data_IF_925211916359
#
_entry.id   IF_925211916359
#
_cell.length_a   1.000
_cell.length_b   1.000
_cell.length_c   1.000
_cell.angle_alpha   90.00
_cell.angle_beta   90.00
_cell.angle_gamma   90.00
#
_symmetry.space_group_name_H-M   'P 1'
#
loop_
_entity.id
_entity.type
_entity.pdbx_description
1 polymer ?
#
# COMPACT_ATOMS: atom_id res chain seq x y z
N UNK A 1 18.85 -12.84 -4.70
CA UNK A 1 17.41 -12.10 -4.18
C UNK A 1 17.10 -10.69 -3.54
N UNK A 2 16.98 -9.62 -4.52
CA UNK A 2 16.92 -8.73 -4.27
C UNK A 2 15.91 -7.85 -3.69
N UNK A 3 15.05 -8.11 -2.55
CA UNK A 3 13.67 -7.63 -2.08
C UNK A 3 13.39 -6.19 -2.18
N UNK A 4 12.09 -6.17 -3.06
CA UNK A 4 11.59 -4.50 -2.15
C UNK A 4 11.28 -4.56 -1.13
N UNK A 5 11.53 -3.78 0.13
CA UNK A 5 11.49 -3.44 1.10
C UNK A 5 9.98 -2.63 1.30
N UNK A 6 9.20 -2.88 2.68
CA UNK A 6 8.12 -2.59 2.94
C UNK A 6 7.23 -1.41 2.43
N UNK A 7 6.26 -1.65 2.47
CA UNK A 7 5.07 -0.85 2.11
C UNK A 7 4.04 0.05 3.11
N UNK A 8 3.16 0.53 2.88
CA UNK A 8 2.06 1.11 3.96
C UNK A 8 0.83 0.52 3.21
N UNK A 9 0.24 -0.50 3.78
CA UNK A 9 -1.07 -0.71 2.81
C UNK A 9 -2.33 0.08 3.40
N UNK A 10 -2.81 0.87 3.01
CA UNK A 10 -4.32 1.35 3.64
C UNK A 10 -5.54 0.23 3.07
N UNK A 11 -6.26 0.16 4.11
CA UNK A 11 -7.48 -0.62 3.83
C UNK A 11 -8.33 -0.18 3.38
N UNK A 12 -9.32 0.01 2.92
CA UNK A 12 -10.15 0.64 2.44
C UNK A 12 -11.48 -0.27 2.88
N UNK A 13 -12.33 0.71 2.76
CA UNK A 13 -13.73 0.48 3.31
C UNK A 13 -14.59 0.18 4.14
N UNK A 14 -15.23 1.01 5.51
CA UNK A 14 -15.26 0.86 6.36
C UNK A 14 -16.90 0.30 6.27
N UNK A 15 -16.88 -0.13 7.42
CA UNK A 15 -18.58 -0.93 7.54
C UNK A 15 -19.61 0.55 8.47
N UNK A 16 -21.12 0.32 8.20
CA UNK A 16 -21.48 -0.20 7.01
C UNK A 16 -21.53 0.36 5.92
N UNK A 17 -21.22 -0.82 4.75
CA UNK A 17 -21.76 -0.75 3.52
C UNK A 17 -21.76 0.06 2.65
N UNK A 18 -20.73 0.20 1.21
CA UNK A 18 -21.06 -0.05 0.17
C UNK A 18 -19.79 -0.29 -0.95
N UNK A 19 -20.07 -0.98 -1.74
CA UNK A 19 -18.91 -0.72 -2.74
C UNK A 19 -18.73 0.57 -3.25
N UNK A 20 -17.61 1.05 -3.58
CA UNK A 20 -17.15 1.86 -4.45
C UNK A 20 -16.79 1.77 -5.09
N UNK A 21 -17.54 2.64 -6.35
CA UNK A 21 -17.05 2.99 -7.60
C UNK A 21 -17.38 4.75 -8.49
N UNK A 22 -16.40 4.68 -9.19
CA UNK A 22 -16.42 6.23 -9.58
C UNK A 22 -16.20 7.22 -7.92
N UNK A 23 -15.56 6.95 -7.79
CA UNK A 23 -15.33 8.33 -6.31
C UNK A 23 -14.74 9.24 -6.92
N UNK A 24 -15.26 10.04 -6.94
CA UNK A 24 -14.83 12.11 -7.25
C UNK A 24 -14.16 11.67 -6.04
N UNK A 25 -12.85 12.67 -6.13
CA UNK A 25 -12.13 13.44 -5.19
C UNK A 25 -12.42 14.65 -4.23
N UNK A 26 -13.63 14.59 -3.31
CA UNK A 26 -13.60 15.59 -2.75
C UNK A 26 -12.65 15.24 -1.47
N UNK A 27 -12.31 15.88 -0.66
CA UNK A 27 -11.36 15.71 0.61
C UNK A 27 -11.90 14.91 1.64
N UNK A 28 -13.15 14.07 1.17
CA UNK A 28 -13.65 14.04 2.95
C UNK A 28 -13.25 11.94 2.41
N UNK A 29 -12.32 11.66 2.46
CA UNK A 29 -12.45 10.21 2.21
C UNK A 29 -12.40 9.79 3.54
N UNK A 30 -12.69 10.09 4.42
CA UNK A 30 -13.12 9.74 5.95
C UNK A 30 -14.70 8.02 6.12
N UNK A 31 -15.06 8.04 5.48
CA UNK A 31 -16.03 7.15 4.95
C UNK A 31 -15.57 6.14 4.35
N UNK A 32 -14.92 6.32 3.63
CA UNK A 32 -14.25 5.24 2.44
C UNK A 32 -13.08 4.76 3.08
N UNK A 33 -12.25 4.66 4.19
CA UNK A 33 -11.01 4.06 5.16
C UNK A 33 -11.67 3.43 6.06
N UNK A 34 -11.35 2.02 5.90
CA UNK A 34 -12.10 0.93 7.41
C UNK A 34 -11.21 1.18 8.07
N UNK A 35 -9.78 1.27 7.79
CA UNK A 35 -8.93 1.18 8.70
C UNK A 35 -7.21 0.94 8.21
N UNK A 36 -5.89 1.15 8.94
CA UNK A 36 -4.75 1.03 8.76
C UNK A 36 -3.94 -0.22 8.49
N UNK A 37 -3.43 -0.51 8.35
CA UNK A 37 -2.28 -1.89 8.46
C UNK A 37 -0.79 -1.91 8.07
N UNK A 38 -0.31 -2.55 8.29
CA UNK A 38 1.36 -2.89 7.46
C UNK A 38 1.06 -3.54 6.43
N UNK A 39 2.07 -3.34 5.30
CA UNK A 39 1.99 -5.29 4.84
C UNK A 39 3.70 -4.68 4.02
N UNK A 40 3.69 -5.74 2.93
CA UNK A 40 5.43 -5.76 2.23
C UNK A 40 4.67 -6.38 1.35
N UNK A 41 4.90 -5.24 -0.23
CA UNK A 41 4.77 -5.62 -1.56
C UNK A 41 6.10 -6.41 -2.01
N UNK A 42 6.54 -7.46 -1.87
CA UNK A 42 7.80 -8.50 -2.00
C UNK A 42 7.59 -8.63 -3.51
N UNK A 43 8.70 -7.96 -3.98
CA UNK A 43 8.89 -8.40 -5.62
C UNK A 43 10.34 -9.15 -5.76
N UNK A 44 10.01 -9.90 -6.67
CA UNK A 44 11.28 -10.54 -7.40
C UNK A 44 11.99 -9.64 -8.68
N UNK A 45 12.70 -9.30 -7.87
CA UNK A 45 13.59 -7.71 -9.01
C UNK A 45 14.18 -8.64 -10.79
N UNK A 46 14.54 -10.49 -10.55
CA UNK A 46 14.47 -11.06 -11.37
C UNK A 46 13.34 -10.97 -12.36
N UNK A 47 12.14 -11.45 -11.95
CA UNK A 47 11.42 -11.65 -12.59
C UNK A 47 10.39 -10.50 -12.77
N UNK A 48 10.55 -9.27 -11.87
CA UNK A 48 10.13 -8.01 -12.79
C UNK A 48 10.81 -7.39 -13.86
N UNK A 49 12.14 -7.88 -13.83
CA UNK A 49 12.82 -7.23 -15.58
C UNK A 49 11.93 -7.58 -16.68
N UNK A 50 11.72 -6.02 -17.28
CA UNK A 50 10.47 -6.54 -18.73
C UNK A 50 11.44 -7.52 -19.39
N UNK A 51 12.41 -8.07 -19.30
CA UNK A 51 12.54 -9.66 -20.34
C UNK A 51 11.47 -10.46 -19.83
N UNK A 52 11.16 -10.66 -18.56
CA UNK A 52 11.07 -11.62 -17.78
C UNK A 52 9.67 -11.75 -17.42
N UNK A 53 8.93 -10.53 -17.67
CA UNK A 53 7.71 -10.12 -16.93
C UNK A 53 6.89 -9.35 -18.27
N UNK A 54 7.60 -9.31 -19.04
CA UNK A 54 6.73 -8.77 -20.66
C UNK A 54 6.00 -7.24 -19.62
N UNK A 55 7.27 -7.13 -19.26
CA UNK A 55 6.75 -5.06 -19.12
C UNK A 55 5.15 -4.90 -18.14
N UNK A 56 4.89 -6.66 -17.54
CA UNK A 56 3.71 -6.83 -16.31
C UNK A 56 4.36 -6.70 -15.33
N UNK A 57 4.46 -6.18 -14.35
CA UNK A 57 5.25 -5.89 -12.66
C UNK A 57 4.42 -7.73 -11.68
N UNK A 58 3.32 -7.89 -12.59
CA UNK A 58 2.15 -8.17 -11.16
C UNK A 58 2.76 -10.22 -11.25
N UNK A 59 2.99 -10.80 -12.37
CA UNK A 59 3.86 -11.95 -11.72
C UNK A 59 5.04 -11.98 -11.10
N UNK A 60 5.56 -10.63 -11.07
CA UNK A 60 7.37 -10.76 -9.89
C UNK A 60 6.39 -10.44 -8.54
N UNK A 61 5.31 -10.35 -8.37
CA UNK A 61 4.25 -9.95 -6.85
C UNK A 61 4.05 -10.96 -6.51
N UNK A 62 3.69 -11.55 -7.47
CA UNK A 62 2.22 -12.29 -6.78
C UNK A 62 2.64 -13.91 -6.52
N UNK A 63 4.07 -14.36 -6.17
CA UNK A 63 4.18 -15.65 -5.74
C UNK A 63 3.92 -15.90 -3.87
N UNK A 64 3.67 -17.14 -3.77
CA UNK A 64 3.11 -17.17 -2.43
C UNK A 64 4.08 -16.59 -1.64
N UNK A 65 3.16 -15.84 -0.42
CA UNK A 65 3.45 -14.99 0.55
C UNK A 65 4.39 -13.74 0.36
N UNK A 66 4.47 -13.18 -0.76
CA UNK A 66 4.63 -12.22 -1.23
C UNK A 66 4.38 -11.14 -1.01
N UNK A 67 2.66 -10.83 -0.23
CA UNK A 67 1.95 -9.95 0.25
C UNK A 67 1.95 -10.34 1.63
N UNK A 68 2.31 -10.39 2.38
CA UNK A 68 2.43 -10.16 4.11
C UNK A 68 1.31 -8.94 4.41
N UNK A 69 0.66 -9.04 5.45
CA UNK A 69 -0.22 -8.25 5.45
C UNK A 69 -0.46 -8.57 7.46
N UNK A 70 -0.36 -7.14 7.93
CA UNK A 70 -0.62 -7.26 9.40
C UNK A 70 0.79 -6.90 9.91
N UNK A 71 0.39 -6.96 11.62
CA UNK A 71 -0.39 -8.35 12.24
C UNK A 71 -1.38 -7.24 13.21
N UNK A 72 -1.82 -5.97 12.39
CA UNK A 72 -2.91 -5.57 13.41
C UNK A 72 -3.51 -4.82 12.29
N UNK A 73 -4.77 -4.82 12.15
CA UNK A 73 -6.04 -3.81 11.67
C UNK A 73 -6.57 -2.62 12.83
N UNK A 74 -5.68 -1.28 12.51
CA UNK A 74 -5.65 -0.77 13.24
C UNK A 74 -7.01 0.38 12.85
N UNK A 75 -7.88 0.89 13.55
CA UNK A 75 -9.14 1.96 13.58
C UNK A 75 -8.95 3.16 12.88
N UNK A 76 -8.64 3.90 12.07
CA UNK A 76 -9.12 5.18 11.70
C UNK A 76 -8.82 6.20 13.12
N UNK A 77 -9.85 5.67 14.05
CA UNK A 77 -10.04 6.69 15.43
C UNK A 77 -8.86 6.43 16.66
N UNK A 78 -7.93 5.26 16.09
CA UNK A 78 -6.93 5.33 16.79
C UNK A 78 -5.55 6.50 16.04
N UNK A 79 -6.00 6.10 15.25
CA UNK A 79 -4.57 6.89 13.93
C UNK A 79 -5.51 8.15 13.30
N UNK A 80 -5.98 9.46 13.79
CA UNK A 80 -6.70 9.96 13.55
C UNK A 80 -5.62 11.00 12.48
N UNK A 81 -4.27 11.10 12.36
CA UNK A 81 -3.50 11.57 11.53
C UNK A 81 -2.22 10.97 11.04
N UNK A 82 -2.15 10.68 9.76
CA UNK A 82 -0.76 9.70 8.83
C UNK A 82 0.32 10.48 8.62
N UNK A 83 0.06 11.96 9.13
CA UNK A 83 1.53 12.66 9.06
C UNK A 83 2.67 12.58 10.28
N UNK A 84 1.90 12.13 11.19
CA UNK A 84 2.37 11.80 12.22
C UNK A 84 3.22 10.98 12.23
N UNK A 85 3.25 10.04 11.84
CA UNK A 85 4.03 8.66 11.68
C UNK A 85 5.17 8.23 10.71
N UNK A 86 5.81 7.04 10.82
CA UNK A 86 6.88 6.85 10.23
C UNK A 86 6.80 5.39 9.78
N UNK A 87 7.00 4.82 8.91
CA UNK A 87 7.39 3.58 7.94
C UNK A 87 8.87 3.12 8.17
N UNK A 88 8.80 2.45 9.08
CA UNK A 88 10.32 1.87 8.99
C UNK A 88 10.67 0.10 8.60
N UNK A 89 11.95 0.12 7.50
CA UNK A 89 12.14 -1.51 7.32
C UNK A 89 13.33 -1.85 7.72
N UNK A 90 13.53 -2.97 8.67
CA UNK A 90 14.92 -3.64 9.38
C UNK A 90 15.37 -5.28 8.54
N UNK A 91 15.99 -5.08 7.89
CA UNK A 91 16.58 -6.33 7.38
C UNK A 91 17.83 -6.88 8.54
N UNK A 92 17.74 -7.63 8.77
CA UNK A 92 18.68 -8.67 10.07
C UNK A 92 19.30 -7.58 10.67
N UNK A 93 18.25 -6.62 11.23
CA UNK A 93 18.59 -5.34 12.60
C UNK A 93 19.04 -4.63 11.23
N UNK A 94 19.41 -3.94 10.32
CA UNK A 94 19.83 -3.03 9.68
C UNK A 94 18.57 -2.46 9.41
N UNK A 95 18.84 -1.12 9.05
CA UNK A 95 17.57 -0.13 8.60
C UNK A 95 17.86 0.16 7.04
N UNK A 96 16.43 -0.38 6.48
CA UNK A 96 16.80 -0.48 4.81
C UNK A 96 16.07 0.55 3.99
N UNK A 97 15.11 1.23 5.01
CA UNK A 97 13.87 2.28 5.13
C UNK A 97 13.38 2.91 6.04
N UNK A 98 13.29 4.06 5.63
CA UNK A 98 12.61 5.15 7.01
C UNK A 98 11.85 5.99 6.20
N UNK A 99 11.13 6.34 5.94
CA UNK A 99 10.38 7.92 5.86
C UNK A 99 8.72 8.09 6.38
N UNK A 100 8.63 9.54 6.35
CA UNK A 100 7.23 9.63 6.62
C UNK A 100 6.10 9.24 6.12
N UNK A 101 4.58 8.92 6.49
CA UNK A 101 3.61 8.35 5.44
C UNK A 101 2.82 9.76 4.76
N UNK A 102 3.52 10.59 4.94
CA UNK A 102 2.90 12.19 4.26
C UNK A 102 3.89 12.63 3.06
N UNK A 103 4.67 12.05 2.45
CA UNK A 103 5.93 11.48 1.71
C UNK A 103 5.35 11.25 0.00
N UNK A 104 3.95 10.78 0.61
CA UNK A 104 3.29 9.59 -0.71
C UNK A 104 3.06 11.40 -2.28
N UNK A 105 3.49 10.50 -3.18
CA UNK A 105 2.99 11.42 -4.41
C UNK A 105 1.63 11.75 -4.67
N UNK A 106 1.05 10.95 -4.51
CA UNK A 106 -0.99 10.38 -4.49
C UNK A 106 -1.29 10.53 -3.11
N UNK A 107 -2.04 11.01 -2.71
CA UNK A 107 -3.00 10.84 -1.45
C UNK A 107 -3.52 9.80 -1.60
N UNK A 108 -4.33 9.26 -0.52
CA UNK A 108 -5.49 8.27 -0.62
C UNK A 108 -6.37 8.53 -1.11
N UNK A 109 -6.99 9.86 -1.28
CA UNK A 109 -8.07 10.61 -2.42
C UNK A 109 -7.75 10.21 -3.77
N UNK A 110 -6.99 10.49 -4.20
CA UNK A 110 -6.41 10.30 -5.58
C UNK A 110 -6.30 9.16 -5.77
N UNK A 111 -5.89 8.04 -5.07
CA UNK A 111 -5.52 6.76 -5.12
C UNK A 111 -6.85 5.89 -5.43
N UNK A 112 -7.79 6.44 -4.50
CA UNK A 112 -9.36 5.59 -4.72
C UNK A 112 -9.88 6.51 -5.85
N UNK A 113 -9.97 7.53 -5.92
CA UNK A 113 -11.11 8.09 -7.30
C UNK A 113 -9.92 7.67 -8.49
N UNK A 114 -8.79 7.33 -8.74
CA UNK A 114 -8.04 6.77 -10.01
C UNK A 114 -8.50 5.20 -10.43
N UNK A 115 -8.50 4.78 -9.37
CA UNK A 115 -8.82 2.93 -8.98
C UNK A 115 -10.29 2.72 -9.44
N UNK A 116 -10.98 3.34 -8.33
CA UNK A 116 -12.75 3.33 -8.31
C UNK A 116 -13.21 3.39 -10.13
N UNK A 117 -12.82 4.62 -11.05
CA UNK A 117 -12.68 4.33 -12.22
C UNK A 117 -12.69 3.42 -12.86
N UNK A 118 -11.99 2.34 -13.31
CA UNK A 118 -11.67 0.99 -13.42
C UNK A 118 -12.65 0.01 -12.46
N UNK A 119 -12.47 0.44 -11.74
CA UNK A 119 -12.45 -1.21 -10.71
C UNK A 119 -13.32 -1.14 -9.96
N UNK A 120 -14.57 -1.42 -9.22
CA UNK A 120 -15.54 -1.48 -8.09
C UNK A 120 -14.45 -2.13 -7.00
N UNK A 121 -14.68 -1.18 -5.77
CA UNK A 121 -14.33 -1.35 -4.59
C UNK A 121 -14.79 -2.48 -3.77
N UNK A 122 -14.55 -3.66 -3.42
CA UNK A 122 -15.70 -4.00 -2.59
C UNK A 122 -15.67 -3.84 -1.19
N UNK A 123 -16.33 -4.24 -0.25
CA UNK A 123 -16.06 -4.46 0.88
C UNK A 123 -14.88 -5.23 1.86
N UNK A 124 -13.38 -4.36 2.10
CA UNK A 124 -12.15 -5.19 2.61
C UNK A 124 -11.47 -5.22 1.31
N UNK A 125 -11.61 -4.64 0.32
CA UNK A 125 -10.57 -4.20 -0.85
C UNK A 125 -8.69 -3.04 0.21
N UNK A 126 -8.09 -4.41 -0.16
CA UNK A 126 -6.88 -3.66 0.54
C UNK A 126 -5.99 -3.18 -0.70
N UNK A 127 -5.74 -1.67 -0.36
CA UNK A 127 -4.74 -1.05 -1.11
C UNK A 127 -3.03 -0.99 -1.09
N UNK A 128 -1.93 -1.17 -1.41
CA UNK A 128 -0.83 -1.13 -0.92
C UNK A 128 -0.32 0.36 -1.41
N UNK A 129 -0.27 1.18 -1.30
CA UNK A 129 -0.47 2.41 -1.18
C UNK A 129 1.13 2.86 -1.81
N UNK A 130 2.70 1.95 -2.16
CA UNK A 130 3.32 2.39 -2.85
C UNK A 130 4.45 2.45 -1.72
N UNK A 131 5.61 2.00 -1.99
CA UNK A 131 7.23 1.91 -1.09
C UNK A 131 7.70 3.40 -1.10
N UNK A 132 8.03 3.80 0.58
CA UNK A 132 9.26 5.04 -0.10
C UNK A 132 10.12 4.62 -1.07
N UNK A 133 11.48 5.22 -1.22
CA UNK A 133 12.66 5.22 -1.45
C UNK A 133 13.52 4.22 -0.52
N UNK A 134 14.50 3.38 -1.17
CA UNK A 134 15.32 2.37 -0.19
C UNK A 134 16.87 3.45 -0.16
N UNK A 135 17.19 3.36 0.71
CA UNK A 135 18.93 3.66 0.97
C UNK A 135 19.65 2.55 1.19
N UNK A 136 20.60 2.69 0.06
CA UNK A 136 21.61 1.49 -0.19
C UNK A 136 21.47 0.74 -1.50
N UNK A 137 21.73 0.91 -2.40
CA UNK A 137 21.96 -0.09 -3.92
C UNK A 137 22.58 -1.07 -3.30
N UNK A 138 22.57 -2.35 -3.07
CA UNK A 138 23.24 -3.46 -3.50
C UNK A 138 22.76 -4.05 -4.49
#
# INVERSE_FOLDING_TARGET
MQMSYGEYPVVFTKPPSKDCKDFEADNDISEHILSYTMGNDLSSRYWQNPEQCVGQHGSAKSFDKFAPIGPVIASTKTIPNLATLQLQCFVNGDKRQSSKLDDLIFDAPTILAHLTRRTTFRKGTVVMTGTPAVWQLL
#
